data_IF_812573484451
#
_entry.id   IF_812573484451
#
_cell.length_a   1.000
_cell.length_b   1.000
_cell.length_c   1.000
_cell.angle_alpha   90.00
_cell.angle_beta   90.00
_cell.angle_gamma   90.00
#
_symmetry.space_group_name_H-M   'P 1'
#
loop_
_entity.id
_entity.type
_entity.pdbx_description
1 polymer ?
#
# COMPACT_ATOMS: atom_id res chain seq x y z
N UNK A 1 7.05 56.25 42.14
CA UNK A 1 5.96 55.40 41.04
C UNK A 1 6.51 55.03 39.86
N UNK A 2 6.58 53.72 39.46
CA UNK A 2 7.64 53.47 38.60
C UNK A 2 5.91 53.23 37.51
N UNK A 3 6.24 53.78 36.10
CA UNK A 3 5.16 54.04 34.98
C UNK A 3 6.05 52.41 34.17
N UNK A 4 4.33 51.29 34.35
CA UNK A 4 4.92 50.35 33.69
C UNK A 4 4.52 50.74 32.10
N UNK A 5 5.75 50.11 30.98
CA UNK A 5 5.88 50.70 29.71
C UNK A 5 4.29 50.04 29.28
N UNK A 6 3.67 50.82 28.71
CA UNK A 6 2.77 50.85 27.54
C UNK A 6 3.12 49.50 26.86
N UNK A 7 2.13 48.71 26.44
CA UNK A 7 2.73 47.51 25.22
C UNK A 7 2.07 48.01 24.14
N UNK A 8 2.07 48.38 23.04
CA UNK A 8 1.59 48.72 21.73
C UNK A 8 0.73 47.76 21.59
N UNK A 9 -0.22 48.16 20.82
CA UNK A 9 -1.34 47.31 20.15
C UNK A 9 -0.88 45.81 19.15
N UNK A 10 0.17 46.62 18.69
CA UNK A 10 0.55 45.54 17.49
C UNK A 10 1.62 44.23 18.34
N UNK A 11 2.47 44.47 19.67
CA UNK A 11 2.81 43.68 20.76
C UNK A 11 1.84 43.11 21.24
N UNK A 12 0.96 43.59 22.14
CA UNK A 12 -0.12 42.68 22.38
C UNK A 12 -0.99 41.70 21.73
N UNK A 13 -1.23 41.84 20.25
CA UNK A 13 -1.48 40.86 19.47
C UNK A 13 -0.61 39.98 19.00
N UNK A 14 0.54 40.51 19.07
CA UNK A 14 2.18 39.43 18.65
C UNK A 14 2.06 38.49 20.24
N UNK A 15 1.70 38.86 21.28
CA UNK A 15 1.75 37.80 22.45
C UNK A 15 0.36 36.62 22.57
N UNK A 16 -0.76 37.72 22.42
CA UNK A 16 -1.79 36.55 22.50
C UNK A 16 -1.95 35.53 21.29
N UNK A 17 -1.25 35.50 20.27
CA UNK A 17 -1.08 34.83 19.08
C UNK A 17 0.27 34.11 19.71
N UNK A 18 1.21 34.35 19.96
CA UNK A 18 2.24 33.08 20.89
C UNK A 18 1.58 32.41 22.01
N UNK A 19 1.28 32.85 22.58
CA UNK A 19 0.19 31.86 23.69
C UNK A 19 -0.82 31.25 23.33
N UNK A 20 -1.89 31.63 22.47
CA UNK A 20 -2.71 30.48 21.57
C UNK A 20 -2.01 29.29 20.90
N UNK A 21 -0.65 29.60 20.18
CA UNK A 21 0.52 28.69 19.93
C UNK A 21 0.96 28.00 21.13
N UNK A 22 0.87 28.67 22.10
CA UNK A 22 1.53 27.65 23.08
C UNK A 22 1.20 26.97 23.51
N UNK A 23 -0.09 26.87 24.19
CA UNK A 23 -1.73 26.32 24.01
C UNK A 23 -1.87 25.36 23.44
N UNK A 24 -2.08 25.86 22.46
CA UNK A 24 -2.64 24.87 21.06
C UNK A 24 -1.83 23.57 21.61
N UNK A 25 -0.63 23.80 20.68
CA UNK A 25 0.99 23.07 21.20
C UNK A 25 0.82 22.00 22.37
N UNK A 26 0.42 22.60 23.73
CA UNK A 26 0.53 22.18 24.76
C UNK A 26 -0.54 20.67 24.81
N UNK A 27 -1.53 21.21 24.30
CA UNK A 27 -2.89 20.10 24.08
C UNK A 27 -2.71 19.14 23.41
N UNK A 28 -2.12 19.46 22.22
CA UNK A 28 -1.55 18.38 20.80
C UNK A 28 -0.97 17.44 21.82
N UNK A 29 0.19 17.72 22.13
CA UNK A 29 1.15 16.87 23.13
C UNK A 29 0.86 16.13 23.86
N UNK A 30 -0.39 16.69 24.84
CA UNK A 30 -1.00 15.91 25.48
C UNK A 30 -2.11 14.88 24.94
N UNK A 31 -2.51 14.92 23.98
CA UNK A 31 -3.50 14.08 23.70
C UNK A 31 -2.79 13.12 22.74
N UNK A 32 -1.77 13.75 22.03
CA UNK A 32 -0.91 12.65 21.34
C UNK A 32 -0.46 11.53 22.59
N UNK A 33 0.17 12.08 23.57
CA UNK A 33 0.43 11.27 24.86
C UNK A 33 -0.56 10.31 25.28
N UNK A 34 -1.49 10.73 25.24
CA UNK A 34 -2.91 9.71 25.57
C UNK A 34 -3.52 9.03 24.64
N UNK A 35 -3.06 9.09 23.27
CA UNK A 35 -3.22 8.35 22.21
C UNK A 35 -2.21 6.78 22.60
N UNK A 36 -1.23 7.41 22.75
CA UNK A 36 0.19 6.61 22.83
C UNK A 36 0.08 5.50 24.22
N UNK A 37 -0.63 6.02 24.93
CA UNK A 37 -1.06 5.23 26.40
C UNK A 37 -2.18 4.10 26.19
N UNK A 38 -3.14 4.73 25.65
CA UNK A 38 -4.11 4.05 25.18
C UNK A 38 -3.88 2.78 24.41
N UNK A 39 -2.85 3.14 23.28
CA UNK A 39 -2.70 1.99 22.59
C UNK A 39 -1.88 0.07 23.05
N UNK A 40 -2.29 -0.78 22.63
CA UNK A 40 -1.99 -2.35 23.01
C UNK A 40 -0.81 -2.36 22.67
N UNK A 41 0.08 -1.65 21.81
CA UNK A 41 1.40 -1.57 21.40
C UNK A 41 2.31 -0.15 21.60
N UNK A 42 3.48 -0.68 22.01
CA UNK A 42 4.53 1.23 22.29
C UNK A 42 4.14 1.34 20.68
N UNK A 43 4.36 2.76 20.43
CA UNK A 43 5.07 3.20 19.63
C UNK A 43 6.56 4.08 19.68
N UNK A 44 7.12 3.68 18.79
CA UNK A 44 8.59 4.47 19.05
C UNK A 44 8.72 5.95 19.22
N UNK A 45 9.58 6.22 19.56
CA UNK A 45 10.14 7.93 19.27
C UNK A 45 10.39 7.56 18.73
N UNK A 46 11.14 7.42 17.37
CA UNK A 46 11.45 7.26 16.57
C UNK A 46 11.01 6.43 14.84
N UNK A 47 10.45 6.08 14.01
CA UNK A 47 10.28 7.44 13.76
C UNK A 47 9.06 8.39 14.41
N UNK A 48 9.20 9.69 14.58
CA UNK A 48 7.85 10.81 15.27
C UNK A 48 6.51 10.59 14.63
N UNK A 49 5.30 9.83 15.06
CA UNK A 49 4.13 9.53 14.33
C UNK A 49 2.89 10.20 14.91
N UNK A 50 2.74 11.04 14.34
CA UNK A 50 1.57 11.48 14.72
C UNK A 50 0.50 10.23 14.61
N UNK A 51 -0.09 9.92 15.88
CA UNK A 51 -1.29 8.95 15.60
C UNK A 51 -2.65 9.59 15.63
N UNK A 52 -3.61 9.41 14.91
CA UNK A 52 -4.93 9.80 14.63
C UNK A 52 -5.73 8.16 15.14
N UNK A 53 -6.75 8.62 15.88
CA UNK A 53 -6.93 7.31 16.82
C UNK A 53 -8.34 7.00 15.98
N UNK A 54 -8.42 6.03 15.59
CA UNK A 54 -9.76 5.83 14.60
C UNK A 54 -10.98 5.95 15.16
N UNK A 55 -11.97 6.61 14.18
CA UNK A 55 -13.26 7.15 14.83
C UNK A 55 -14.19 5.94 14.80
N UNK A 56 -14.10 5.14 14.59
CA UNK A 56 -14.85 3.78 14.65
C UNK A 56 -13.79 2.80 14.83
N UNK A 57 -15.10 1.59 16.42
CA UNK A 57 -14.33 0.96 16.65
C UNK A 57 -13.77 -0.53 16.41
N UNK A 58 -13.48 -1.32 16.84
CA UNK A 58 -13.12 -2.58 16.09
C UNK A 58 -14.05 -3.12 15.04
N UNK A 59 -13.80 -3.77 13.85
CA UNK A 59 -14.85 -4.64 13.19
C UNK A 59 -15.37 -6.00 13.94
N UNK A 60 -16.53 -6.50 13.61
CA UNK A 60 -16.43 -7.96 14.22
C UNK A 60 -17.16 -8.68 12.80
N UNK A 61 -17.30 -7.78 11.79
CA UNK A 61 -18.03 -8.34 10.46
C UNK A 61 -16.50 -7.49 9.37
N UNK A 62 -16.13 -8.78 8.74
CA UNK A 62 -15.11 -8.43 7.85
C UNK A 62 -15.57 -7.51 6.39
N UNK A 63 -16.88 -7.66 6.21
CA UNK A 63 -17.07 -6.47 5.22
C UNK A 63 -18.32 -6.11 5.29
N UNK A 64 -18.29 -4.77 4.71
CA UNK A 64 -19.77 -3.71 4.62
C UNK A 64 -20.55 -4.86 3.64
N UNK A 65 -22.02 -5.33 4.28
CA UNK A 65 -22.86 -5.62 2.95
C UNK A 65 -22.80 -4.63 1.91
N UNK A 66 -22.97 -4.97 0.58
CA UNK A 66 -23.32 -3.72 -0.96
C UNK A 66 -23.68 -2.89 -0.60
N UNK A 67 -25.67 -3.19 0.43
CA UNK A 67 -26.27 -2.25 0.87
C UNK A 67 -26.09 -1.13 2.08
N UNK A 68 -24.95 -1.59 2.67
CA UNK A 68 -24.22 -0.66 3.88
C UNK A 68 -23.33 0.48 3.43
N UNK A 69 -22.56 0.42 1.86
CA UNK A 69 -21.09 1.02 1.63
C UNK A 69 -21.73 2.22 1.27
N UNK A 70 -22.81 2.47 0.64
CA UNK A 70 -23.07 3.78 0.35
C UNK A 70 -22.79 4.42 1.68
N UNK A 71 -23.67 4.45 2.80
CA UNK A 71 -23.69 5.42 4.30
C UNK A 71 -22.58 5.50 4.52
N UNK A 72 -21.09 4.27 4.17
CA UNK A 72 -20.26 4.71 4.92
C UNK A 72 -19.04 5.10 3.84
N UNK A 73 -19.31 5.31 2.58
CA UNK A 73 -18.38 5.81 1.28
C UNK A 73 -18.84 7.39 1.42
N UNK A 74 -19.91 8.30 2.11
CA UNK A 74 -20.54 9.53 2.10
C UNK A 74 -20.11 10.03 3.34
N UNK A 75 -19.48 9.30 4.22
CA UNK A 75 -18.86 9.56 5.66
C UNK A 75 -18.25 10.44 5.40
N UNK A 76 -18.29 11.59 5.87
CA UNK A 76 -17.43 13.09 6.38
C UNK A 76 -15.75 12.72 7.01
N UNK A 77 -14.67 12.83 5.84
CA UNK A 77 -13.52 12.45 6.47
C UNK A 77 -12.33 13.21 6.84
N UNK A 78 -12.23 13.39 7.75
CA UNK A 78 -11.09 14.28 8.16
C UNK A 78 -9.80 14.03 7.56
N UNK A 79 -9.38 15.35 6.88
CA UNK A 79 -7.96 14.71 6.37
C UNK A 79 -6.64 14.93 7.30
N UNK A 80 -6.18 14.28 7.07
CA UNK A 80 -4.53 13.92 7.68
C UNK A 80 -3.85 14.48 6.81
N UNK A 81 -3.90 15.68 6.79
CA UNK A 81 -2.57 16.94 6.04
C UNK A 81 -0.90 16.57 6.40
N UNK A 82 -0.03 16.92 5.04
CA UNK A 82 1.15 17.44 5.52
C UNK A 82 1.59 18.21 6.02
N UNK A 83 2.17 18.65 7.23
CA UNK A 83 2.14 20.09 7.95
C UNK A 83 3.66 20.29 8.12
N UNK A 84 4.43 21.31 8.80
CA UNK A 84 5.59 20.92 9.50
C UNK A 84 5.87 20.14 10.58
N UNK A 85 4.69 20.03 11.20
CA UNK A 85 4.20 19.41 12.30
C UNK A 85 4.17 17.50 12.65
N UNK A 86 3.26 17.41 11.16
CA UNK A 86 3.22 15.91 10.84
C UNK A 86 4.76 15.11 10.08
N UNK A 87 5.63 15.02 10.48
CA UNK A 87 6.38 14.15 9.90
C UNK A 87 5.93 12.92 9.47
N UNK A 88 5.34 11.90 10.19
CA UNK A 88 4.61 10.49 9.87
C UNK A 88 3.18 10.61 10.27
N UNK A 89 2.22 10.28 9.77
CA UNK A 89 1.01 9.71 10.47
C UNK A 89 0.54 8.26 10.19
N UNK A 90 0.09 8.45 11.50
CA UNK A 90 -0.56 6.27 11.38
C UNK A 90 -1.72 6.35 12.18
N UNK A 91 -3.04 5.38 11.45
CA UNK A 91 -4.35 5.29 12.62
C UNK A 91 -4.43 3.58 12.93
N UNK A 92 -4.03 3.22 13.99
CA UNK A 92 -4.32 2.26 14.83
C UNK A 92 -5.08 1.44 14.19
N UNK A 93 -4.64 0.35 13.92
CA UNK A 93 -5.48 -0.99 13.55
C UNK A 93 -6.77 -1.28 15.28
N UNK A 94 -7.95 -0.52 14.86
CA UNK A 94 -8.63 -1.16 15.75
C UNK A 94 -9.23 -2.33 16.16
N UNK A 95 -8.78 -3.39 15.00
CA UNK A 95 -8.68 -4.99 15.34
C UNK A 95 -7.59 -5.66 16.00
N UNK A 96 -6.54 -4.83 16.58
CA UNK A 96 -5.68 -5.29 16.60
C UNK A 96 -5.35 -5.97 17.82
N UNK A 97 -4.79 -6.70 18.53
CA UNK A 97 -4.63 -7.54 19.36
C UNK A 97 -3.47 -7.94 19.36
N UNK A 98 -2.59 -8.04 21.26
CA UNK A 98 -1.72 -8.48 21.43
C UNK A 98 -1.71 -9.65 21.11
N UNK A 99 -0.11 -9.80 20.30
CA UNK A 99 0.25 -11.06 19.77
C UNK A 99 -0.52 -11.85 19.23
N UNK A 100 -0.97 -11.07 18.24
CA UNK A 100 -1.71 -11.49 17.08
C UNK A 100 -0.52 -11.25 15.33
N UNK A 101 -1.20 -12.05 14.44
CA UNK A 101 -0.06 -11.73 13.36
C UNK A 101 -0.79 -10.95 12.52
N UNK A 102 -1.94 -9.83 12.83
CA UNK A 102 -1.89 -8.72 12.24
C UNK A 102 -1.36 -7.39 12.30
N UNK A 103 -1.15 -6.58 11.08
CA UNK A 103 -0.25 -5.13 11.39
C UNK A 103 -1.23 -4.50 12.24
N UNK A 104 -0.39 -3.58 12.82
CA UNK A 104 -0.49 -2.54 13.96
C UNK A 104 -1.44 -1.48 13.46
N UNK A 105 -1.38 -1.10 12.87
CA UNK A 105 -2.20 0.49 11.84
C UNK A 105 -3.14 -0.21 10.91
N UNK A 106 -4.18 0.13 10.67
CA UNK A 106 -4.78 0.32 9.81
C UNK A 106 -4.32 1.22 8.77
N UNK A 107 -3.86 2.08 8.49
CA UNK A 107 -2.39 2.95 7.63
C UNK A 107 -1.20 3.65 8.09
N UNK A 108 -0.43 3.83 7.67
CA UNK A 108 0.83 4.31 7.82
C UNK A 108 1.25 4.84 7.02
N UNK A 109 1.31 6.58 6.78
CA UNK A 109 2.13 7.48 5.78
C UNK A 109 3.10 8.12 6.17
N UNK A 110 4.03 7.30 5.51
CA UNK A 110 5.61 7.93 5.33
C UNK A 110 5.95 9.08 4.60
N UNK A 111 6.62 10.08 4.69
CA UNK A 111 6.10 11.23 3.31
C UNK A 111 7.64 11.06 2.91
N UNK A 112 7.71 11.87 1.59
CA UNK A 112 9.38 11.48 1.25
C UNK A 112 10.16 10.84 1.26
N UNK A 113 9.76 9.41 1.00
CA UNK A 113 10.31 8.21 1.39
C UNK A 113 11.19 8.22 -0.13
N UNK A 114 10.87 8.27 -1.24
CA UNK A 114 11.62 8.67 -2.56
C UNK A 114 11.64 10.07 -2.78
N UNK A 115 12.70 10.09 -3.34
CA UNK A 115 13.31 11.41 -3.61
C UNK A 115 12.97 11.56 -4.86
N UNK A 116 13.14 13.01 -5.22
CA UNK A 116 12.27 13.46 -6.82
C UNK A 116 13.36 12.88 -8.22
N UNK A 117 14.37 12.49 -7.74
CA UNK A 117 15.41 12.18 -8.52
C UNK A 117 15.08 10.70 -8.63
N UNK A 118 14.37 9.82 -7.89
CA UNK A 118 14.20 8.44 -7.48
C UNK A 118 12.82 8.22 -7.98
N UNK A 119 12.53 8.85 -7.72
CA UNK A 119 10.96 9.33 -8.67
C UNK A 119 10.91 9.41 -10.13
N UNK A 120 11.77 10.34 -11.21
CA UNK A 120 12.16 10.76 -12.31
C UNK A 120 12.10 8.94 -12.61
N UNK A 121 13.72 8.57 -12.24
CA UNK A 121 14.07 7.09 -12.54
C UNK A 121 13.12 6.22 -12.52
N UNK A 122 11.58 6.14 -11.82
CA UNK A 122 10.50 5.02 -11.53
C UNK A 122 10.31 5.76 -13.11
N UNK A 123 9.72 6.72 -13.00
CA UNK A 123 8.34 7.29 -14.67
C UNK A 123 9.13 6.90 -15.61
N UNK A 124 10.62 7.22 -15.96
CA UNK A 124 11.26 7.04 -16.62
C UNK A 124 11.45 5.38 -16.82
N UNK A 125 11.79 4.22 -16.18
CA UNK A 125 11.66 3.16 -16.08
C UNK A 125 9.90 2.50 -17.07
N UNK A 126 9.12 3.47 -16.40
CA UNK A 126 7.78 3.08 -16.45
C UNK A 126 7.44 3.45 -18.18
N UNK A 127 8.01 4.42 -18.44
CA UNK A 127 7.61 4.60 -19.69
C UNK A 127 9.10 3.96 -20.71
N UNK A 128 9.75 3.81 -20.47
CA UNK A 128 10.64 2.21 -21.07
C UNK A 128 9.88 1.29 -21.05
N UNK A 129 9.14 0.52 -20.43
CA UNK A 129 8.25 -0.38 -20.55
C UNK A 129 6.90 -0.26 -21.49
N UNK A 130 6.36 1.04 -21.70
CA UNK A 130 5.50 1.37 -21.82
C UNK A 130 6.25 1.32 -23.52
N UNK A 131 7.01 1.95 -23.95
CA UNK A 131 7.80 1.71 -25.69
C UNK A 131 8.33 0.35 -26.17
N UNK A 132 8.83 -0.74 -24.82
CA UNK A 132 9.05 -1.73 -24.76
C UNK A 132 7.68 -2.62 -24.99
N UNK A 133 6.48 -1.92 -25.13
CA UNK A 133 5.13 -2.34 -25.49
C UNK A 133 4.41 -3.47 -24.40
N UNK A 134 4.78 -2.94 -23.18
CA UNK A 134 4.44 -3.87 -22.29
C UNK A 134 3.14 -3.65 -22.19
N UNK A 135 1.67 -5.00 -22.03
CA UNK A 135 0.72 -5.10 -22.04
C UNK A 135 0.16 -3.76 -21.03
N UNK A 136 -0.08 -2.63 -20.84
CA UNK A 136 -1.03 -2.05 -19.80
C UNK A 136 -2.37 -2.08 -20.20
N UNK A 137 -3.42 -2.65 -19.37
CA UNK A 137 -4.37 -3.16 -19.16
C UNK A 137 -5.86 -2.34 -18.85
N UNK A 138 -6.50 -1.78 -19.53
CA UNK A 138 -7.81 -1.09 -18.51
C UNK A 138 -8.38 -2.46 -17.67
N UNK A 139 -9.09 -2.17 -16.83
CA UNK A 139 -10.22 -2.71 -16.27
C UNK A 139 -11.56 -2.03 -16.34
N UNK A 140 -12.45 -3.01 -16.56
CA UNK A 140 -13.86 -2.14 -16.56
C UNK A 140 -14.42 -1.98 -15.37
N UNK A 141 -13.58 -2.22 -14.31
CA UNK A 141 -13.88 -1.69 -12.61
C UNK A 141 -13.10 0.01 -12.70
N UNK A 142 -12.27 0.18 -13.71
CA UNK A 142 -11.68 1.50 -13.68
C UNK A 142 -11.88 2.18 -15.15
N UNK A 143 -12.57 1.83 -15.88
CA UNK A 143 -12.96 2.88 -17.07
C UNK A 143 -11.33 2.84 -17.88
N UNK A 144 -11.55 3.29 -19.30
CA UNK A 144 -10.88 3.44 -20.35
C UNK A 144 -9.16 4.51 -20.01
N UNK A 145 -9.67 5.28 -18.94
CA UNK A 145 -8.94 6.17 -18.21
C UNK A 145 -7.40 5.48 -17.17
N UNK A 146 -7.56 4.12 -16.91
CA UNK A 146 -6.95 3.50 -16.17
C UNK A 146 -6.01 2.47 -16.60
N UNK A 147 -4.71 2.47 -16.57
CA UNK A 147 -3.86 1.63 -17.05
C UNK A 147 -3.40 0.63 -15.92
N UNK A 148 -3.23 -0.53 -16.26
CA UNK A 148 -2.59 -1.26 -14.85
C UNK A 148 -1.94 -2.72 -15.79
N UNK A 149 -0.16 -2.65 -15.13
CA UNK A 149 0.79 -3.74 -15.38
C UNK A 149 0.50 -4.30 -14.08
N UNK A 150 0.45 -5.97 -14.45
CA UNK A 150 0.73 -6.73 -12.59
C UNK A 150 2.01 -7.61 -12.91
N UNK A 151 2.96 -7.41 -12.23
CA UNK A 151 4.06 -8.55 -11.92
C UNK A 151 4.56 -8.61 -10.64
N UNK A 152 4.58 -9.88 -11.01
CA UNK A 152 4.94 -10.60 -9.44
C UNK A 152 4.54 -12.54 -9.44
N UNK A 153 3.74 -12.88 -8.50
CA UNK A 153 3.83 -14.28 -8.05
C UNK A 153 2.34 -14.12 -7.29
N UNK A 154 0.92 -15.01 -7.97
CA UNK A 154 -0.22 -14.63 -7.66
C UNK A 154 -0.96 -16.01 -7.58
N UNK A 155 -1.89 -16.31 -6.92
CA UNK A 155 -2.77 -17.60 -6.54
C UNK A 155 -4.67 -17.01 -7.05
N UNK A 156 -4.96 -15.98 -7.76
CA UNK A 156 -6.01 -15.59 -7.67
C UNK A 156 -7.54 -16.61 -8.33
N UNK A 157 -6.62 -17.15 -9.66
CA UNK A 157 -7.37 -18.19 -10.23
C UNK A 157 -6.78 -19.18 -10.70
N UNK A 158 -6.26 -19.81 -10.07
CA UNK A 158 -5.38 -20.89 -9.97
C UNK A 158 -5.29 -21.76 -8.36
N UNK A 159 -5.20 -23.17 -8.92
CA UNK A 159 -5.08 -23.63 -7.27
C UNK A 159 -3.77 -23.96 -7.22
N UNK A 160 -2.34 -23.33 -7.61
CA UNK A 160 -1.44 -23.26 -7.17
C UNK A 160 -0.56 -22.00 -7.66
N UNK A 161 0.69 -21.17 -6.55
CA UNK A 161 0.91 -19.85 -6.92
C UNK A 161 1.26 -20.03 -8.45
N UNK A 162 1.17 -19.22 -8.99
CA UNK A 162 1.75 -18.72 -10.34
C UNK A 162 2.60 -17.34 -10.88
N UNK A 163 3.90 -17.43 -11.58
CA UNK A 163 4.34 -15.87 -11.91
C UNK A 163 3.38 -15.24 -13.21
N UNK A 164 2.99 -14.37 -12.93
CA UNK A 164 2.53 -13.24 -13.65
C UNK A 164 3.02 -13.22 -15.18
N UNK A 165 1.89 -13.20 -16.61
CA UNK A 165 2.37 -12.56 -17.46
C UNK A 165 2.95 -11.58 -17.74
N UNK A 166 2.81 -10.65 -17.20
CA UNK A 166 3.39 -9.41 -17.37
C UNK A 166 4.89 -9.64 -16.22
N UNK A 167 5.22 -10.54 -16.01
CA UNK A 167 6.62 -10.92 -15.46
C UNK A 167 7.39 -12.11 -16.12
N UNK A 168 6.66 -12.64 -17.18
CA UNK A 168 7.15 -14.33 -18.39
C UNK A 168 7.18 -12.86 -19.80
N UNK A 169 7.79 -12.28 -19.25
CA UNK A 169 7.84 -11.82 -20.91
C UNK A 169 8.64 -12.08 -21.52
N UNK A 170 8.59 -12.83 -22.81
CA UNK A 170 9.83 -13.36 -23.81
C UNK A 170 10.81 -12.67 -24.27
N UNK A 171 9.87 -11.72 -24.49
CA UNK A 171 10.96 -10.47 -25.40
C UNK A 171 12.40 -9.81 -24.25
N UNK A 172 13.46 -9.93 -24.62
CA UNK A 172 14.70 -9.39 -23.92
C UNK A 172 14.39 -8.26 -23.35
N UNK A 173 14.51 -7.08 -24.07
CA UNK A 173 14.23 -5.87 -23.76
C UNK A 173 12.86 -5.32 -22.59
N UNK A 174 11.98 -6.29 -22.41
CA UNK A 174 11.07 -5.94 -21.58
C UNK A 174 11.41 -6.83 -20.08
N UNK A 175 12.07 -7.82 -20.67
CA UNK A 175 12.84 -8.94 -19.36
C UNK A 175 13.48 -8.04 -18.47
N UNK A 176 14.44 -7.28 -19.50
CA UNK A 176 15.42 -6.20 -19.19
C UNK A 176 15.00 -5.17 -18.37
N UNK A 177 14.27 -4.81 -19.10
CA UNK A 177 13.38 -3.33 -18.45
C UNK A 177 12.56 -4.09 -17.15
N UNK A 178 12.06 -4.54 -16.84
CA UNK A 178 11.13 -5.17 -15.31
C UNK A 178 12.21 -5.47 -14.51
N UNK A 179 13.33 -5.95 -14.83
CA UNK A 179 14.03 -6.09 -13.89
C UNK A 179 14.86 -5.09 -12.99
N UNK A 180 15.26 -4.05 -14.26
CA UNK A 180 15.56 -2.65 -13.85
C UNK A 180 14.61 -1.52 -13.13
N UNK A 181 13.58 -1.68 -13.36
CA UNK A 181 12.19 -1.42 -12.93
C UNK A 181 12.17 -2.02 -10.93
N UNK A 182 12.13 -3.45 -11.04
CA UNK A 182 12.66 -4.01 -10.05
C UNK A 182 13.56 -3.64 -8.75
N UNK A 183 15.00 -3.71 -9.69
CA UNK A 183 15.86 -2.84 -8.68
C UNK A 183 15.90 -1.92 -8.33
N UNK A 184 15.43 -0.57 -9.21
CA UNK A 184 15.08 0.96 -8.82
C UNK A 184 14.15 1.00 -7.49
N UNK A 185 13.07 -0.03 -7.90
CA UNK A 185 12.22 0.08 -6.60
C UNK A 185 12.65 -0.54 -5.38
N UNK A 186 13.28 -1.19 -4.99
CA UNK A 186 13.95 -1.84 -4.53
C UNK A 186 14.58 -0.88 -3.86
N UNK A 187 15.63 -0.50 -4.35
CA UNK A 187 16.26 0.92 -3.76
C UNK A 187 15.68 2.21 -3.14
N UNK A 188 14.81 2.65 -4.25
CA UNK A 188 14.01 3.70 -3.63
C UNK A 188 12.95 3.60 -2.61
N UNK A 189 12.62 2.32 -1.95
CA UNK A 189 11.78 2.07 -0.93
C UNK A 189 12.73 1.26 0.29
N UNK A 190 14.01 1.36 0.50
CA UNK A 190 15.07 1.41 1.36
C UNK A 190 14.49 2.19 2.57
N UNK A 191 14.23 3.54 2.54
CA UNK A 191 13.67 4.12 3.23
C UNK A 191 12.95 3.78 3.84
N UNK A 192 11.08 3.63 3.18
CA UNK A 192 10.23 3.60 3.95
C UNK A 192 10.45 2.17 4.62
N UNK A 193 10.89 1.09 4.11
CA UNK A 193 11.47 -0.32 4.94
C UNK A 193 11.72 0.19 6.32
N UNK A 194 12.95 0.88 6.33
CA UNK A 194 13.59 1.11 7.64
C UNK A 194 12.50 2.00 8.42
N UNK A 195 11.63 2.50 7.99
CA UNK A 195 10.54 3.46 9.01
C UNK A 195 10.12 2.49 9.57
N UNK A 196 9.15 1.32 8.44
CA UNK A 196 8.14 0.37 8.47
C UNK A 196 9.20 -0.82 10.00
N UNK A 197 10.20 -1.01 9.72
CA UNK A 197 11.03 -1.84 10.38
C UNK A 197 10.56 -1.17 12.04
N UNK A 198 10.93 0.12 12.16
CA UNK A 198 11.28 0.33 13.21
C UNK A 198 9.73 0.99 13.86
N UNK A 199 8.76 1.21 12.78
CA UNK A 199 7.36 1.37 13.64
C UNK A 199 6.89 -0.05 13.98
N UNK A 200 6.47 -0.77 13.00
CA UNK A 200 5.96 -2.18 13.29
C UNK A 200 6.82 -3.34 12.77
N UNK A 201 7.80 -3.54 13.26
CA UNK A 201 9.02 -4.35 13.54
C UNK A 201 8.22 -5.91 13.10
N UNK A 202 7.35 -6.35 13.51
CA UNK A 202 6.79 -7.84 13.73
C UNK A 202 6.31 -7.96 12.16
N UNK A 203 5.33 -6.74 11.77
CA UNK A 203 4.93 -6.89 10.20
C UNK A 203 5.78 -7.06 9.07
N UNK A 204 6.44 -5.82 9.30
CA UNK A 204 7.96 -6.35 8.53
C UNK A 204 8.53 -7.09 8.06
N UNK A 205 9.12 -8.18 9.10
CA UNK A 205 9.92 -9.03 9.24
C UNK A 205 8.95 -10.41 8.61
N UNK A 206 7.42 -10.03 9.09
CA UNK A 206 7.24 -10.97 7.83
C UNK A 206 6.89 -10.59 6.43
N UNK A 207 6.51 -9.85 5.99
CA UNK A 207 6.68 -9.12 4.71
C UNK A 207 7.89 -9.35 4.05
N UNK A 208 9.26 -9.30 4.37
CA UNK A 208 10.52 -8.84 4.13
C UNK A 208 10.91 -10.18 3.62
N UNK A 209 9.91 -11.18 4.28
CA UNK A 209 10.75 -12.89 3.97
C UNK A 209 9.28 -13.73 3.24
N UNK A 210 8.07 -13.64 3.19
CA UNK A 210 7.14 -13.90 2.63
C UNK A 210 7.35 -14.09 1.27
N UNK A 211 8.07 -13.42 0.12
CA UNK A 211 8.47 -14.09 -0.95
C UNK A 211 9.30 -15.34 -1.04
N UNK A 212 9.92 -15.72 0.18
CA UNK A 212 10.74 -16.85 -0.09
C UNK A 212 10.09 -17.60 0.46
N UNK A 213 9.19 -17.73 1.20
CA UNK A 213 8.15 -19.23 0.93
C UNK A 213 6.84 -19.12 -0.25
N UNK A 214 6.39 -18.34 -0.28
CA UNK A 214 5.61 -18.01 -1.70
C UNK A 214 6.55 -18.53 -3.19
N UNK A 215 7.88 -18.16 -3.29
CA UNK A 215 8.59 -18.40 -4.67
C UNK A 215 9.22 -20.00 -4.26
N UNK A 216 9.22 -20.76 -3.12
CA UNK A 216 9.16 -21.56 -2.64
C UNK A 216 8.72 -22.78 -3.55
N UNK A 217 6.78 -22.33 -3.06
CA UNK A 217 5.81 -23.06 -3.43
C UNK A 217 5.53 -22.76 -4.75
N UNK A 218 5.59 -21.92 -5.33
CA UNK A 218 5.06 -21.96 -6.72
C UNK A 218 6.29 -22.67 -7.66
N UNK A 219 7.23 -23.14 -6.98
CA UNK A 219 8.32 -23.69 -7.78
C UNK A 219 8.19 -25.10 -7.58
N UNK A 220 7.75 -25.58 -6.35
CA UNK A 220 7.61 -26.89 -5.91
C UNK A 220 6.04 -27.59 -6.56
N UNK A 221 5.28 -26.64 -7.02
CA UNK A 221 3.61 -27.07 -7.34
C UNK A 221 3.80 -26.69 -9.26
N UNK A 222 4.87 -26.34 -10.02
CA UNK A 222 4.93 -25.83 -11.09
C UNK A 222 4.31 -26.80 -11.95
N UNK A 223 4.09 -28.32 -11.76
CA UNK A 223 3.75 -29.72 -12.67
C UNK A 223 2.52 -29.08 -12.61
N UNK A 224 1.35 -28.55 -11.22
CA UNK A 224 0.34 -28.56 -11.26
C UNK A 224 -0.20 -27.58 -12.21
N UNK A 225 0.25 -26.98 -12.39
CA UNK A 225 0.19 -25.29 -13.41
C UNK A 225 0.03 -25.59 -14.47
N UNK A 226 -1.15 -25.44 -15.34
CA UNK A 226 -1.60 -25.64 -16.54
C UNK A 226 -0.55 -25.24 -17.95
N UNK A 227 0.35 -24.42 -17.27
CA UNK A 227 1.28 -24.10 -18.46
C UNK A 227 2.43 -24.08 -17.64
N UNK A 228 2.68 -25.27 -16.71
CA UNK A 228 3.74 -26.19 -16.36
C UNK A 228 5.07 -25.91 -17.11
N UNK A 229 4.86 -25.97 -18.16
CA UNK A 229 6.74 -26.49 -19.14
C UNK A 229 6.92 -24.96 -19.39
N UNK A 230 6.18 -23.58 -19.51
CA UNK A 230 6.31 -22.37 -19.63
C UNK A 230 6.75 -21.69 -18.52
N UNK A 231 6.34 -21.94 -17.43
CA UNK A 231 7.02 -22.12 -16.35
C UNK A 231 8.43 -22.38 -15.97
N UNK A 232 8.50 -24.01 -16.08
CA UNK A 232 9.66 -24.24 -15.90
C UNK A 232 10.79 -24.00 -16.84
N UNK A 233 10.81 -23.30 -18.24
CA UNK A 233 11.86 -22.81 -19.31
C UNK A 233 11.79 -21.71 -18.70
N UNK A 234 10.97 -20.59 -17.84
CA UNK A 234 10.77 -19.24 -17.34
C UNK A 234 11.94 -19.48 -16.23
N UNK A 235 12.05 -20.25 -15.25
CA UNK A 235 12.61 -20.50 -14.04
C UNK A 235 14.09 -20.88 -14.57
N UNK A 236 14.24 -21.95 -15.33
CA UNK A 236 15.58 -22.79 -15.26
C UNK A 236 16.48 -21.47 -16.67
N UNK A 237 15.65 -20.33 -17.33
CA UNK A 237 16.68 -19.64 -18.26
C UNK A 237 17.38 -18.73 -17.08
N UNK A 238 17.04 -17.83 -15.81
CA UNK A 238 18.19 -17.36 -14.84
C UNK A 238 17.94 -17.87 -13.57
N UNK A 239 19.06 -18.09 -12.94
CA UNK A 239 19.35 -19.02 -11.75
C UNK A 239 18.98 -18.23 -11.06
N UNK A 240 19.06 -16.45 -11.02
CA UNK A 240 18.26 -15.43 -10.23
C UNK A 240 17.00 -15.71 -9.74
N UNK A 241 15.93 -16.46 -10.56
CA UNK A 241 14.93 -16.37 -10.55
C UNK A 241 14.14 -17.69 -10.13
N UNK A 242 14.88 -18.84 -9.97
CA UNK A 242 15.10 -19.92 -8.62
C UNK A 242 15.60 -19.41 -7.03
N UNK A 243 16.43 -18.96 -7.17
CA UNK A 243 17.26 -17.98 -6.16
C UNK A 243 16.20 -16.84 -5.01
N UNK A 244 14.67 -16.89 -5.08
CA UNK A 244 13.74 -15.73 -4.79
C UNK A 244 13.47 -14.52 -4.48
N UNK A 245 14.93 -13.99 -5.31
CA UNK A 245 15.15 -12.30 -5.32
C UNK A 245 14.22 -11.64 -6.69
N UNK A 246 13.87 -12.79 -7.32
CA UNK A 246 13.21 -12.19 -8.92
C UNK A 246 11.69 -11.84 -8.05
N UNK A 247 11.16 -12.25 -7.16
CA UNK A 247 10.23 -11.81 -6.39
C UNK A 247 9.82 -11.35 -5.12
N UNK A 248 10.91 -10.74 -4.86
CA UNK A 248 11.06 -9.66 -4.19
C UNK A 248 10.80 -8.15 -4.65
N UNK A 249 9.85 -7.76 -3.95
CA UNK A 249 9.34 -6.48 -4.64
C UNK A 249 9.16 -5.65 -3.78
N UNK A 250 10.39 -4.43 -3.58
CA UNK A 250 10.18 -3.26 -2.84
C UNK A 250 10.80 -4.46 -1.12
N UNK A 251 10.94 -5.49 -1.29
CA UNK A 251 11.02 -6.24 -0.18
C UNK A 251 10.01 -6.11 1.03
N UNK A 252 8.60 -6.08 0.55
CA UNK A 252 7.33 -5.81 1.09
C UNK A 252 6.41 -6.35 0.73
N UNK A 253 6.52 -6.64 -0.82
CA UNK A 253 4.94 -7.96 -1.58
C UNK A 253 5.85 -8.75 -2.64
N UNK A 254 4.77 -9.74 -2.83
CA UNK A 254 5.16 -10.02 -3.98
C UNK A 254 4.13 -10.62 -5.31
N UNK A 255 3.47 -9.17 -4.87
CA UNK A 255 2.59 -9.02 -6.09
C UNK A 255 2.92 -7.15 -6.66
N UNK A 256 3.20 -6.66 -7.50
CA UNK A 256 2.90 -5.43 -7.59
C UNK A 256 2.14 -5.16 -8.74
N UNK A 257 1.47 -3.92 -8.67
CA UNK A 257 0.90 -3.40 -9.87
C UNK A 257 1.31 -1.99 -10.20
N UNK A 258 1.50 -1.68 -11.39
CA UNK A 258 1.69 -0.66 -11.92
C UNK A 258 0.61 0.24 -12.48
N UNK A 259 0.03 1.52 -11.65
CA UNK A 259 -1.19 1.72 -12.24
C UNK A 259 -1.17 3.41 -12.91
N UNK A 260 -1.17 3.50 -13.83
CA UNK A 260 -1.47 4.78 -14.74
C UNK A 260 -2.83 5.49 -14.50
N UNK A 261 -3.18 6.37 -14.01
CA UNK A 261 -4.05 7.33 -14.32
C UNK A 261 -4.20 8.60 -14.63
N UNK A 262 -4.83 9.40 -15.96
CA UNK A 262 -4.91 10.19 -16.16
C UNK A 262 -6.41 10.95 -15.84
N UNK A 263 -7.14 10.95 -14.97
CA UNK A 263 -8.88 11.02 -15.18
C UNK A 263 -9.05 10.43 -13.52
N UNK A 264 -10.28 9.39 -13.60
CA UNK A 264 -10.55 9.73 -12.59
C UNK A 264 -9.59 8.38 -11.64
N UNK A 265 -9.81 8.38 -9.93
CA UNK A 265 -8.79 7.64 -9.32
C UNK A 265 -9.80 6.35 -9.40
N UNK A 266 -9.78 5.53 -8.14
CA UNK A 266 -10.30 4.30 -7.84
C UNK A 266 -11.81 4.33 -7.73
N UNK A 267 -12.08 3.51 -7.61
CA UNK A 267 -13.76 3.34 -7.22
C UNK A 267 -13.77 2.73 -6.04
N UNK A 268 -14.49 2.65 -4.65
CA UNK A 268 -14.32 2.50 -3.50
C UNK A 268 -14.66 0.94 -3.09
N UNK A 269 -13.42 0.17 -2.98
CA UNK A 269 -13.04 -1.31 -2.92
C UNK A 269 -12.43 -1.83 -1.83
N UNK A 270 -12.61 -3.28 -1.63
CA UNK A 270 -11.52 -3.84 -1.03
C UNK A 270 -10.63 -4.47 -1.34
N UNK A 271 -9.62 -4.83 -1.72
CA UNK A 271 -8.97 -5.84 -2.24
C UNK A 271 -8.67 -7.28 -1.47
N UNK A 272 -9.66 -7.94 -1.89
CA UNK A 272 -10.08 -9.17 -1.22
C UNK A 272 -8.58 -10.20 -1.06
N UNK A 273 -7.77 -10.12 -2.18
CA UNK A 273 -6.78 -11.12 -2.45
C UNK A 273 -5.86 -10.90 -1.59
N UNK A 274 -5.38 -9.88 -1.12
CA UNK A 274 -4.90 -9.35 -0.14
C UNK A 274 -4.46 -9.96 1.30
N UNK A 275 -3.32 -10.64 2.00
CA UNK A 275 -3.27 -11.19 3.06
C UNK A 275 -3.32 -10.38 3.83
N UNK A 276 -4.01 -10.41 5.27
CA UNK A 276 -4.84 -9.44 5.96
C UNK A 276 -3.52 -9.41 7.49
N UNK A 277 -2.65 -10.87 7.45
CA UNK A 277 -1.15 -10.06 7.86
C UNK A 277 -0.07 -9.68 7.34
N UNK A 278 -0.72 -8.89 6.26
CA UNK A 278 0.27 -7.77 5.94
C UNK A 278 -0.23 -6.50 5.42
N UNK A 279 0.70 -5.61 5.53
CA UNK A 279 0.76 -3.95 4.60
C UNK A 279 0.46 -4.41 3.28
N UNK A 280 -0.83 -4.07 2.14
CA UNK A 280 -0.40 -3.41 0.89
C UNK A 280 0.00 -1.97 0.85
N UNK A 281 0.85 -2.22 0.16
CA UNK A 281 1.77 -0.34 -0.10
C UNK A 281 1.39 0.32 -1.29
N UNK A 282 1.68 1.43 -1.26
CA UNK A 282 1.24 2.45 -2.23
C UNK A 282 2.43 2.87 -2.48
N UNK A 283 3.09 3.92 -3.35
CA UNK A 283 3.77 4.60 -3.95
C UNK A 283 3.41 5.59 -4.77
N UNK A 284 2.97 6.83 -4.46
CA UNK A 284 2.38 7.68 -5.88
C UNK A 284 3.38 8.60 -6.46
N UNK A 285 3.49 8.71 -7.55
CA UNK A 285 4.42 9.61 -8.20
C UNK A 285 3.29 10.37 -9.54
N UNK A 286 3.91 11.31 -9.93
CA UNK A 286 3.71 12.53 -10.84
C UNK A 286 2.41 13.38 -10.00
N UNK A 287 1.27 13.04 -9.88
CA UNK A 287 -0.15 13.90 -9.34
C UNK A 287 -0.18 13.07 -8.24
N UNK A 288 -0.22 13.90 -6.56
CA UNK A 288 -0.86 13.53 -5.45
C UNK A 288 -2.37 13.17 -5.58
N UNK A 289 -2.57 12.79 -4.08
CA UNK A 289 -4.06 12.39 -4.31
C UNK A 289 -4.25 12.39 -3.00
N UNK A 290 -5.81 11.57 -2.64
CA UNK A 290 -6.43 11.36 -1.32
C UNK A 290 -6.78 9.84 -0.97
N UNK A 291 -5.95 9.19 -0.33
CA UNK A 291 -6.33 8.01 -0.27
C UNK A 291 -7.80 8.12 0.89
N UNK A 292 -8.35 7.62 0.82
CA UNK A 292 -9.93 7.49 1.61
C UNK A 292 -10.10 6.31 2.28
N UNK A 293 -10.08 6.12 3.61
CA UNK A 293 -10.33 4.83 4.50
C UNK A 293 -11.76 5.54 5.45
N UNK A 294 -13.01 5.85 4.43
CA UNK A 294 -14.28 6.00 5.68
C UNK A 294 -14.27 4.94 6.82
N UNK A 295 -14.08 4.02 6.56
CA UNK A 295 -14.00 3.17 8.37
C UNK A 295 -13.24 3.38 9.39
N UNK A 296 -12.30 4.55 9.05
CA UNK A 296 -11.22 4.99 10.35
C UNK A 296 -11.82 6.21 10.36
N UNK A 297 -12.57 6.69 9.42
CA UNK A 297 -13.33 8.33 9.48
C UNK A 297 -12.00 9.25 9.39
N UNK A 298 -11.02 8.84 8.23
CA UNK A 298 -9.86 9.71 7.86
C UNK A 298 -9.63 9.46 6.48
N UNK A 299 -9.04 10.22 5.87
CA UNK A 299 -8.54 10.40 4.44
C UNK A 299 -6.85 10.99 5.04
N UNK A 300 -5.86 10.20 4.10
CA UNK A 300 -4.20 10.67 3.73
C UNK A 300 -4.29 11.16 2.74
N UNK A 301 -3.79 12.63 2.52
CA UNK A 301 -3.35 13.26 1.40
C UNK A 301 -1.93 12.81 1.36
N UNK A 302 -1.75 11.89 -0.06
CA UNK A 302 -0.51 11.46 -0.51
C UNK A 302 0.21 11.95 -1.59
N UNK A 303 1.48 12.66 -1.29
CA UNK A 303 2.30 12.78 -1.91
C UNK A 303 2.89 12.52 -2.98
N UNK A 304 3.68 12.79 -4.17
CA UNK A 304 4.61 12.33 -4.88
C UNK A 304 6.04 11.62 -4.23
N UNK A 305 6.13 10.95 -4.25
CA UNK A 305 6.96 10.18 -3.47
C UNK A 305 6.79 9.80 -2.00
N UNK A 306 5.95 9.89 -1.48
CA UNK A 306 5.41 9.30 -0.48
C UNK A 306 4.94 7.82 -0.33
N UNK A 307 5.35 6.99 0.85
CA UNK A 307 4.32 5.65 0.86
C UNK A 307 3.69 5.27 1.74
N UNK A 308 2.35 4.75 1.60
CA UNK A 308 1.54 4.61 2.62
C UNK A 308 1.43 2.43 2.33
N UNK A 309 1.42 2.37 3.92
CA UNK A 309 0.93 0.93 4.01
C UNK A 309 -0.35 1.26 4.92
N UNK A 310 -1.14 0.16 4.11
CA UNK A 310 -2.37 -0.17 4.30
C UNK A 310 -2.99 -1.21 4.43
N UNK A 311 -3.85 -1.45 5.26
CA UNK A 311 -4.86 -3.12 4.86
C UNK A 311 -6.23 -2.71 4.18
N UNK A 312 -5.24 -2.91 3.11
CA UNK A 312 -6.04 -2.67 1.84
C UNK A 312 -7.58 -3.77 1.80
N UNK A 313 -7.44 -5.29 2.15
CA UNK A 313 -8.16 -5.97 2.62
C UNK A 313 -8.79 -5.49 3.72
N UNK A 314 -8.80 -5.02 4.61
CA UNK A 314 -9.70 -4.85 6.24
C UNK A 314 -10.57 -3.57 5.79
N UNK A 315 -9.84 -2.34 4.71
CA UNK A 315 -10.42 -1.40 4.63
C UNK A 315 -10.88 -0.87 3.96
N UNK A 316 -12.35 -0.53 3.68
CA UNK A 316 -12.98 0.35 2.35
C UNK A 316 -12.28 1.37 2.22
N UNK A 317 -11.79 1.85 0.92
CA UNK A 317 -10.28 2.52 0.17
C UNK A 317 -10.78 2.58 -0.84
N UNK A 318 -10.74 4.11 -1.18
CA UNK A 318 -10.32 4.52 -2.79
C UNK A 318 -9.24 5.96 -2.71
N UNK A 319 -8.27 5.62 -3.67
CA UNK A 319 -7.31 6.43 -3.81
C UNK A 319 -8.23 7.63 -5.18
N UNK A 320 -8.41 8.97 -4.95
CA UNK A 320 -8.17 9.73 -5.82
C UNK A 320 -7.17 10.64 -5.90
N UNK A 321 -7.53 11.48 -7.40
CA UNK A 321 -6.35 11.90 -7.75
C UNK A 321 -6.93 13.09 -7.17
N UNK A 322 -5.87 14.36 -7.14
CA UNK A 322 -6.39 15.31 -6.91
C UNK A 322 -7.08 16.46 -7.81
N UNK A 323 -8.02 16.58 -7.80
CA UNK A 323 -8.72 17.42 -8.71
C UNK A 323 -8.74 18.59 -8.93
N UNK A 324 -7.80 19.15 -8.04
CA UNK A 324 -7.18 21.01 -8.67
C UNK A 324 -5.84 20.67 -9.50
N UNK A 325 -5.25 19.73 -10.06
CA UNK A 325 -4.42 20.07 -11.08
C UNK A 325 -5.35 19.72 -12.42
N UNK A 326 -5.09 20.05 -13.40
CA UNK A 326 -6.08 19.60 -14.77
C UNK A 326 -4.90 18.77 -15.41
N UNK A 327 -5.51 18.10 -16.17
CA UNK A 327 -4.24 17.18 -16.78
C UNK A 327 -3.34 16.28 -15.95
N UNK A 328 -4.14 15.56 -14.49
CA UNK A 328 -2.95 15.16 -14.11
C UNK A 328 -3.05 14.24 -14.44
N UNK A 329 -1.54 13.46 -14.40
CA UNK A 329 -1.46 12.15 -14.20
C UNK A 329 -0.50 11.47 -12.82
N UNK A 330 -1.45 10.46 -12.67
CA UNK A 330 -0.75 9.86 -11.34
C UNK A 330 -0.36 8.61 -12.11
N UNK A 331 0.94 8.07 -11.84
CA UNK A 331 1.56 6.52 -11.52
C UNK A 331 1.35 6.29 -10.00
N UNK A 332 1.19 4.90 -10.01
CA UNK A 332 1.23 4.53 -8.49
C UNK A 332 1.24 2.86 -8.48
N UNK A 333 2.60 2.40 -7.90
CA UNK A 333 2.99 1.38 -7.36
C UNK A 333 2.62 1.09 -6.40
N UNK A 334 1.78 -0.02 -6.62
CA UNK A 334 0.92 -0.82 -5.65
C UNK A 334 1.35 -2.09 -5.23
N UNK A 335 2.20 -2.69 -4.41
CA UNK A 335 2.11 -4.38 -3.61
C UNK A 335 1.89 -4.85 -2.63
N UNK A 336 1.82 -5.90 -2.92
CA UNK A 336 1.27 -6.57 -2.03
C UNK A 336 1.28 -8.33 -1.49
N UNK A 337 1.31 -9.17 -0.92
CA UNK A 337 0.67 -10.42 -0.84
C UNK A 337 -0.52 -10.63 -0.85
N UNK A 338 -0.28 -11.71 -2.10
CA UNK A 338 -1.52 -12.58 -2.17
C UNK A 338 -1.95 -13.84 -1.02
N UNK A 339 -2.90 -13.74 -0.61
CA UNK A 339 -3.37 -14.57 0.66
C UNK A 339 -3.78 -16.09 0.50
N UNK A 340 -4.36 -16.42 -1.04
CA UNK A 340 -3.94 -17.58 -1.58
C UNK A 340 -2.93 -18.49 -1.47
N UNK A 341 -1.57 -17.46 -2.17
CA UNK A 341 -0.51 -18.23 -2.22
C UNK A 341 0.00 -18.26 -0.79
N UNK A 342 0.33 -17.30 0.16
CA UNK A 342 0.68 -17.38 1.19
C UNK A 342 0.25 -18.03 2.15
N UNK A 343 -1.35 -18.44 2.08
CA UNK A 343 -2.11 -19.91 2.42
C UNK A 343 -1.28 -20.96 2.42
N UNK A 344 -1.33 -21.28 1.49
CA UNK A 344 -0.76 -22.26 0.42
C UNK A 344 1.10 -22.48 1.11
N UNK A 345 1.84 -21.43 1.03
CA UNK A 345 3.02 -21.44 1.24
C UNK A 345 3.49 -21.50 2.95
N UNK A 346 2.79 -20.78 3.40
CA UNK A 346 3.09 -20.96 5.17
C UNK A 346 1.74 -20.28 5.27
N UNK A 347 0.69 -21.34 5.96
CA UNK A 347 -0.51 -20.51 6.90
C UNK A 347 -0.48 -19.67 8.04
N UNK A 348 -0.81 -19.08 8.21
CA UNK A 348 -0.72 -18.14 9.04
C UNK A 348 -1.38 -19.13 10.66
N UNK A 349 -0.89 -18.82 11.95
CA UNK A 349 -1.39 -19.40 13.33
C UNK A 349 -2.75 -18.75 13.39
N UNK A 350 -3.06 -17.45 13.23
CA UNK A 350 -4.44 -16.68 12.86
C UNK A 350 -4.95 -16.94 11.79
N UNK A 351 -5.93 -16.61 11.75
CA UNK A 351 -7.43 -16.75 10.86
C UNK A 351 -7.11 -15.13 10.34
N UNK A 352 -7.32 -14.96 9.41
CA UNK A 352 -7.53 -14.01 8.89
C UNK A 352 -8.43 -13.20 8.37
N UNK A 353 -8.57 -11.79 9.01
CA UNK A 353 -9.82 -11.20 9.16
C UNK A 353 -10.70 -11.82 7.86
N UNK A 354 -10.44 -11.86 6.22
CA UNK A 354 -11.23 -12.30 5.79
C UNK A 354 -11.06 -13.98 5.51
N UNK A 355 -11.83 -14.71 5.76
CA UNK A 355 -12.05 -16.19 4.94
C UNK A 355 -12.02 -15.78 3.73
N UNK A 356 -11.11 -16.73 2.77
CA UNK A 356 -11.31 -16.59 1.43
C UNK A 356 -12.08 -17.93 1.53
N UNK A 357 -13.51 -18.63 1.27
CA UNK A 357 -13.93 -19.75 0.43
C UNK A 357 -13.03 -20.04 -0.63
N UNK A 358 -12.08 -21.19 -1.28
CA UNK A 358 -12.20 -20.87 -2.54
C UNK A 358 -13.06 -21.22 -2.90
N UNK A 359 -13.46 -20.53 -4.26
CA UNK A 359 -14.70 -19.83 -5.08
C UNK A 359 -14.99 -21.74 -5.63
N UNK A 360 -16.17 -21.61 -5.30
CA UNK A 360 -16.89 -23.23 -6.03
C UNK A 360 -17.09 -23.10 -7.24
N UNK A 361 -16.79 -21.88 -8.08
CA UNK A 361 -16.52 -22.03 -9.52
C UNK A 361 -15.26 -21.63 -10.02
N UNK A 362 -13.94 -22.69 -9.48
CA UNK A 362 -13.30 -22.70 -10.26
C UNK A 362 -13.77 -23.97 -11.64
N UNK A 363 -14.44 -23.98 -12.16
CA UNK A 363 -15.29 -24.20 -13.46
C UNK A 363 -15.87 -22.67 -13.84
N UNK A 364 -15.29 -22.83 -15.62
CA UNK A 364 -15.81 -21.89 -15.97
C UNK A 364 -15.22 -20.44 -15.77
N UNK A 365 -13.82 -19.88 -16.58
CA UNK A 365 -13.81 -18.84 -17.18
C UNK A 365 -12.64 -19.09 -18.89
N UNK A 366 -13.68 -20.03 -19.37
CA UNK A 366 -12.94 -21.12 -20.20
C UNK A 366 -12.50 -20.10 -21.46
N UNK A 367 -12.86 -19.11 -22.13
CA UNK A 367 -12.92 -18.83 -23.60
C UNK A 367 -12.21 -17.51 -23.46
N UNK A 368 -11.19 -16.52 -22.88
CA UNK A 368 -10.78 -15.42 -23.19
C UNK A 368 -9.00 -15.36 -23.19
N UNK A 369 -8.23 -16.05 -22.48
CA UNK A 369 -6.99 -15.89 -22.58
C UNK A 369 -6.25 -16.74 -24.01
N UNK A 370 -6.45 -16.81 -24.94
CA UNK A 370 -5.79 -16.78 -26.61
C UNK A 370 -5.47 -15.76 -26.85
N UNK A 371 -3.88 -15.92 -27.21
CA UNK A 371 -3.61 -15.18 -27.90
C UNK A 371 -4.18 -13.66 -28.87
N UNK A 372 -3.03 -12.78 -28.51
CA UNK A 372 -3.13 -12.13 -29.29
C UNK A 372 -1.54 -11.06 -28.61
#
# INVERSE_FOLDING_TARGET
MQLQPRISKRQAKKLNTRERRRQAKGRFEETQRQIRNDLLFQVPAEPRIYLAESKFGPKYVPRLKVADRPAVEERPLTTIAHNGTITHAGIPNPNYATDSDIPRYAAIRFPNCVSEHETQMLLDQVEELKDAKMPFKTTAAHGDTFLQAWIGVWRKYSRTPFVSAGRMQKKPALNKGIKNLMRTLDRSLAKAATYLRKVDGPTYNRMRRCHRDISKCALSNIDQHRAAETHKTWFAKDPDRARTSSFRLGGIGTMMAVSISTGAGTSYHYDEGDDGHFYSMILVLGTGGLLKLPETGYQLYVRPGDVVFFLANQQLHKLELDPRIPNAVQTVFTLWTDKLAMQLAKPSRHKDFYTVEPDAEDETDDESWQEE
#
